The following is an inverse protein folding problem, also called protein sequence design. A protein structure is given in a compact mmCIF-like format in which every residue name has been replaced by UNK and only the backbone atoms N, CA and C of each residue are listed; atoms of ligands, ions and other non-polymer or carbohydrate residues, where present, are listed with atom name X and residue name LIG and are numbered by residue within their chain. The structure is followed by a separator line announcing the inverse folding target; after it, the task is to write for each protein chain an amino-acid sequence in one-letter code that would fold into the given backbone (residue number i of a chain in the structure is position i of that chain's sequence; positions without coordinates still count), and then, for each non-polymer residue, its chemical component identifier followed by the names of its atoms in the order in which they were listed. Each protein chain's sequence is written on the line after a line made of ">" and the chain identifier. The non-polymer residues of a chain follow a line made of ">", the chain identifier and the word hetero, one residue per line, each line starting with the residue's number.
data_IF_654791349281
#
_entry.id   IF_654791349281
#
_cell.length_a   1.000
_cell.length_b   1.000
_cell.length_c   1.000
_cell.angle_alpha   90.00
_cell.angle_beta   90.00
_cell.angle_gamma   90.00
#
_symmetry.space_group_name_H-M   'P 1'
#
loop_
_entity.id
_entity.type
_entity.pdbx_description
1 polymer ?
#
# COMPACT_ATOMS: atom_id res chain seq x y z
N UNK A 1 0.51 5.10 1.41
CA UNK A 1 1.76 4.59 0.79
C UNK A 1 2.73 3.29 1.42
N UNK A 2 2.73 3.36 2.72
CA UNK A 2 3.79 2.44 3.24
C UNK A 2 2.94 0.76 3.03
N UNK A 3 1.50 0.73 2.62
CA UNK A 3 1.26 -0.93 2.03
C UNK A 3 1.85 -1.02 0.71
N UNK A 4 2.05 -0.20 -0.49
CA UNK A 4 2.85 -0.30 -1.56
C UNK A 4 4.11 -0.69 -2.05
N UNK A 5 4.72 0.16 -0.94
CA UNK A 5 6.18 0.06 -1.05
C UNK A 5 6.52 -1.47 -0.61
N UNK A 6 5.76 -1.63 0.60
CA UNK A 6 5.92 -3.03 1.33
C UNK A 6 5.16 -4.14 0.51
N UNK A 7 4.52 -3.73 -0.12
CA UNK A 7 4.12 -5.12 -1.29
C UNK A 7 5.00 -5.03 -2.38
N UNK A 8 5.57 -3.69 -3.00
CA UNK A 8 6.42 -3.81 -4.35
C UNK A 8 8.00 -4.90 -3.27
N UNK A 9 8.64 -4.35 -2.69
CA UNK A 9 9.35 -5.53 -1.89
C UNK A 9 9.37 -6.91 -1.94
N UNK A 10 8.00 -6.90 -1.03
CA UNK A 10 7.45 -8.70 -1.27
C UNK A 10 7.56 -9.26 -2.45
N UNK A 11 6.88 -8.83 -3.74
CA UNK A 11 7.18 -8.76 -5.06
C UNK A 11 8.05 -9.46 -5.39
N UNK A 12 9.66 -9.12 -5.29
CA UNK A 12 11.03 -9.04 -5.53
C UNK A 12 11.55 -10.19 -4.78
N UNK A 13 10.61 -10.58 -3.87
CA UNK A 13 11.42 -12.04 -3.12
C UNK A 13 12.38 -11.07 -1.98
N UNK A 14 11.48 -9.98 -1.31
CA UNK A 14 12.64 -9.12 -0.54
C UNK A 14 11.93 -9.29 1.11
N UNK A 15 12.81 -8.80 1.94
CA UNK A 15 12.11 -8.55 3.66
C UNK A 15 11.42 -7.09 3.53
N UNK A 16 10.58 -6.37 4.05
CA UNK A 16 10.12 -4.94 4.31
C UNK A 16 10.34 -4.89 5.93
N UNK A 17 11.75 -4.04 6.19
CA UNK A 17 12.02 -3.84 7.16
C UNK A 17 12.34 -2.13 7.22
N UNK A 18 11.13 -1.60 8.33
CA UNK A 18 11.49 -0.24 8.42
C UNK A 18 12.52 -0.11 9.34
N UNK A 19 13.51 0.69 9.24
CA UNK A 19 14.53 1.00 9.95
C UNK A 19 15.39 2.60 9.94
N UNK A 20 15.89 2.82 11.15
CA UNK A 20 16.41 3.74 11.86
C UNK A 20 17.77 4.75 10.66
N UNK A 21 18.06 5.70 11.19
CA UNK A 21 19.24 6.39 10.06
C UNK A 21 20.85 5.77 10.69
N UNK A 22 20.79 4.52 12.04
CA UNK A 22 21.37 3.70 12.01
C UNK A 22 21.40 2.18 11.87
N UNK A 23 20.40 2.19 11.08
CA UNK A 23 19.72 0.78 10.81
C UNK A 23 19.36 -0.25 11.73
N UNK A 24 19.21 -0.04 12.83
CA UNK A 24 18.19 -0.55 13.88
C UNK A 24 16.93 -1.03 13.61
N UNK A 25 16.33 -1.62 13.46
CA UNK A 25 14.68 -2.25 13.17
C UNK A 25 13.72 -1.42 13.89
N UNK A 26 13.18 -1.08 13.45
CA UNK A 26 11.90 -0.01 14.00
C UNK A 26 10.18 -0.89 13.77
N UNK A 27 10.23 -1.01 12.13
CA UNK A 27 8.90 -1.93 12.22
C UNK A 27 9.25 -3.14 11.01
N UNK A 28 9.38 -4.72 11.75
CA UNK A 28 9.15 -5.74 10.43
C UNK A 28 7.97 -5.81 9.79
N UNK A 29 7.83 -5.59 8.63
CA UNK A 29 6.66 -5.70 8.04
C UNK A 29 6.32 -7.36 7.25
N UNK A 30 7.32 -8.48 7.66
CA UNK A 30 7.23 -9.55 7.16
C UNK A 30 5.58 -10.24 6.79
N UNK A 31 5.34 -9.84 8.11
CA UNK A 31 4.16 -10.60 8.54
C UNK A 31 2.98 -9.64 8.22
N UNK A 32 3.03 -8.61 8.47
CA UNK A 32 2.08 -7.71 8.46
C UNK A 32 0.67 -8.12 6.75
N UNK A 33 -0.57 -7.67 7.53
CA UNK A 33 -1.26 -7.84 6.34
C UNK A 33 -2.00 -6.75 6.57
N UNK A 34 -2.45 -6.12 5.50
CA UNK A 34 -2.83 -4.71 5.16
C UNK A 34 -4.64 -5.34 4.56
N UNK A 35 -5.63 -4.46 5.10
CA UNK A 35 -6.78 -4.80 4.89
C UNK A 35 -7.09 -4.20 3.57
N UNK A 36 -7.73 -5.16 2.76
CA UNK A 36 -7.98 -4.63 1.42
C UNK A 36 -8.84 -3.44 1.35
N UNK A 37 -9.00 -2.15 1.42
CA UNK A 37 -9.93 -1.15 1.55
C UNK A 37 -10.69 -1.51 0.09
N UNK A 38 -11.66 -2.15 -0.29
CA UNK A 38 -12.58 -2.39 -1.42
C UNK A 38 -12.82 -0.99 -1.80
N UNK A 39 -11.92 -0.73 -2.71
CA UNK A 39 -12.33 0.30 -3.67
C UNK A 39 -13.92 0.29 -4.33
N UNK A 40 -14.82 0.93 -4.47
CA UNK A 40 -16.68 1.15 -4.50
C UNK A 40 -16.14 0.65 -5.95
N UNK A 41 -16.21 -0.45 -6.68
CA UNK A 41 -16.22 -1.04 -8.06
C UNK A 41 -17.03 0.19 -9.21
N UNK A 42 -18.34 0.75 -8.37
CA UNK A 42 -19.30 1.88 -9.34
C UNK A 42 -18.19 3.30 -8.80
N UNK A 43 -17.56 4.31 -9.97
CA UNK A 43 -17.46 5.57 -9.74
C UNK A 43 -18.57 6.18 -10.62
N UNK A 44 -19.60 6.68 -9.98
CA UNK A 44 -21.04 7.77 -10.63
C UNK A 44 -20.29 8.50 -11.50
N UNK A 45 -19.86 8.86 -12.68
CA UNK A 45 -19.55 9.62 -13.61
C UNK A 45 -20.45 10.71 -13.72
N UNK A 46 -20.15 12.04 -13.82
CA UNK A 46 -20.77 12.96 -13.90
C UNK A 46 -21.65 12.77 -15.04
N UNK A 47 -22.97 12.86 -15.19
CA UNK A 47 -23.53 13.16 -17.24
C UNK A 47 -22.95 14.73 -17.19
N UNK A 48 -22.69 15.47 -18.15
CA UNK A 48 -22.88 16.55 -18.32
C UNK A 48 -23.79 16.78 -19.29
N UNK A 49 -24.87 17.58 -18.83
CA UNK A 49 -26.31 18.19 -19.66
C UNK A 49 -25.65 19.74 -20.31
N UNK A 50 -25.13 19.68 -21.52
CA UNK A 50 -25.15 20.25 -22.18
C UNK A 50 -26.97 21.13 -22.67
N UNK A 51 -26.96 22.26 -22.25
CA UNK A 51 -28.15 23.02 -21.88
C UNK A 51 -27.59 23.96 -22.96
#
# INVERSE_FOLDING_TARGET
>A
STQQLVELIRNVGRKPIERDTLYHVVTDYSDIFFEDTKKPNNYKLPVVSNV
#
